data_IF_328212405637
#
_entry.id   IF_328212405637
#
_cell.length_a   1.000
_cell.length_b   1.000
_cell.length_c   1.000
_cell.angle_alpha   90.00
_cell.angle_beta   90.00
_cell.angle_gamma   90.00
#
_symmetry.space_group_name_H-M   'P 1'
#
loop_
_entity.id
_entity.type
_entity.pdbx_description
1 polymer ?
#
# COMPACT_ATOMS: atom_id res chain seq x y z
N UNK A 1 -0.29 28.56 20.91
CA UNK A 1 -1.26 27.80 21.47
C UNK A 1 -0.34 27.12 22.15
N UNK A 2 -0.79 26.76 23.60
CA UNK A 2 -0.04 25.58 24.14
C UNK A 2 -0.71 24.72 24.01
N UNK A 3 -0.96 23.30 23.75
CA UNK A 3 -1.81 22.52 23.37
C UNK A 3 -2.20 21.98 25.02
N UNK A 4 -2.81 21.80 25.86
CA UNK A 4 -2.49 20.93 26.49
C UNK A 4 -3.02 19.80 26.83
N UNK A 5 -1.64 19.11 28.15
CA UNK A 5 -1.55 17.68 27.50
C UNK A 5 -2.37 17.06 28.19
N UNK A 6 -3.34 16.41 27.03
CA UNK A 6 -4.18 15.10 27.81
C UNK A 6 -3.00 14.05 28.20
N UNK A 7 -2.95 13.65 29.46
CA UNK A 7 -2.84 12.50 30.17
C UNK A 7 -3.66 11.37 30.00
N UNK A 8 -3.70 10.59 29.14
CA UNK A 8 -4.16 9.18 29.13
C UNK A 8 -3.74 8.26 30.32
N UNK A 9 -5.12 7.62 31.12
CA UNK A 9 -4.74 7.12 32.25
C UNK A 9 -5.09 5.54 32.12
N UNK A 10 -4.52 4.62 31.99
CA UNK A 10 -5.63 3.76 32.42
C UNK A 10 -5.40 2.71 34.14
N UNK A 11 -6.60 2.80 34.28
CA UNK A 11 -6.86 3.21 36.08
C UNK A 11 -5.76 3.69 36.66
N UNK A 12 -4.01 3.61 37.16
CA UNK A 12 -3.28 3.86 38.16
C UNK A 12 -2.10 4.07 36.83
N UNK A 13 -2.14 3.26 35.60
CA UNK A 13 -1.03 3.65 34.85
C UNK A 13 -1.53 4.41 33.61
N UNK A 14 -0.33 5.33 33.76
CA UNK A 14 -0.18 6.70 32.72
C UNK A 14 0.34 5.87 31.60
N UNK A 15 -0.51 5.92 30.38
CA UNK A 15 -0.34 4.98 28.90
C UNK A 15 1.13 6.63 28.54
N UNK A 16 2.37 5.74 27.54
CA UNK A 16 3.36 6.57 27.44
C UNK A 16 2.82 7.16 26.27
N UNK A 17 2.57 8.65 26.15
CA UNK A 17 2.64 9.15 24.86
C UNK A 17 4.09 8.59 23.90
N UNK A 18 3.30 8.13 22.82
CA UNK A 18 4.40 7.83 21.25
C UNK A 18 3.76 8.15 20.02
N UNK A 19 4.97 8.79 19.31
CA UNK A 19 4.68 9.74 18.08
C UNK A 19 4.07 8.81 17.28
N UNK A 20 4.15 7.29 16.86
CA UNK A 20 3.71 6.52 16.13
C UNK A 20 3.11 5.46 16.71
N UNK A 21 1.82 4.90 16.47
CA UNK A 21 1.72 3.73 17.14
C UNK A 21 0.83 2.78 15.92
N UNK A 22 0.95 1.55 16.26
CA UNK A 22 0.28 0.58 14.88
C UNK A 22 -1.01 -0.05 15.71
N UNK A 23 -2.17 0.16 14.60
CA UNK A 23 -3.33 0.07 15.05
C UNK A 23 -4.20 -0.55 13.82
N UNK A 24 -4.50 -1.80 14.05
CA UNK A 24 -5.57 -2.41 12.80
C UNK A 24 -4.60 -2.57 11.96
N UNK A 25 -3.42 -2.63 11.79
CA UNK A 25 -2.37 -2.95 10.96
C UNK A 25 -1.71 -1.50 10.53
N UNK A 26 -2.71 -0.37 10.58
CA UNK A 26 -1.89 0.62 9.54
C UNK A 26 -1.10 1.21 11.27
N UNK A 27 -0.03 1.88 10.77
CA UNK A 27 0.70 3.30 11.62
C UNK A 27 0.56 4.17 11.36
N UNK A 28 -0.44 4.99 12.61
CA UNK A 28 -0.97 6.08 13.05
C UNK A 28 0.51 7.02 13.58
N UNK A 29 0.90 8.15 13.17
CA UNK A 29 1.57 8.66 13.50
C UNK A 29 0.81 10.27 14.00
N UNK A 30 1.35 11.11 14.68
CA UNK A 30 0.94 11.77 15.60
C UNK A 30 1.01 13.31 14.86
N UNK A 31 1.61 13.72 14.22
CA UNK A 31 2.03 14.71 12.95
C UNK A 31 1.04 14.55 11.68
N UNK A 32 0.35 13.14 11.53
CA UNK A 32 -0.66 13.11 10.63
C UNK A 32 0.02 12.62 8.66
N UNK A 33 1.19 12.76 9.33
CA UNK A 33 1.58 12.07 8.08
C UNK A 33 1.59 10.87 7.77
N UNK A 34 1.89 10.07 6.89
CA UNK A 34 1.55 8.72 6.10
C UNK A 34 2.87 8.13 5.84
N UNK A 35 4.33 8.73 6.59
CA UNK A 35 5.71 8.29 5.81
C UNK A 35 5.76 6.56 6.21
N UNK A 36 5.40 6.50 7.68
CA UNK A 36 5.68 5.30 8.38
C UNK A 36 4.40 4.31 7.94
N UNK A 37 3.45 4.40 7.38
CA UNK A 37 2.42 3.69 6.93
C UNK A 37 2.73 3.43 5.64
N UNK A 38 3.04 4.24 4.99
CA UNK A 38 3.74 3.53 3.71
C UNK A 38 4.74 3.18 4.03
N UNK A 39 5.58 3.15 4.49
CA UNK A 39 6.85 2.54 4.78
C UNK A 39 6.71 1.20 5.02
N UNK A 40 5.68 0.73 6.23
CA UNK A 40 5.07 -0.30 6.46
C UNK A 40 4.59 -1.16 5.74
N UNK A 41 3.37 -0.56 4.88
CA UNK A 41 2.53 -1.33 3.91
C UNK A 41 3.52 -2.08 2.77
N UNK A 42 4.96 -1.43 2.69
CA UNK A 42 5.71 -1.36 1.46
C UNK A 42 6.63 -2.78 1.98
N UNK A 43 6.81 -2.79 3.55
CA UNK A 43 7.82 -3.92 3.86
C UNK A 43 6.80 -5.02 3.97
N UNK A 44 5.35 -4.68 4.09
CA UNK A 44 4.24 -6.18 4.58
C UNK A 44 4.37 -6.56 3.11
N UNK A 45 4.39 -5.90 1.63
CA UNK A 45 4.67 -6.48 0.63
C UNK A 45 5.92 -7.67 0.65
N UNK A 46 6.69 -6.17 0.91
CA UNK A 46 8.29 -7.27 0.64
C UNK A 46 8.31 -9.01 1.58
N UNK A 47 7.63 -8.40 2.76
CA UNK A 47 7.22 -9.98 3.82
C UNK A 47 6.58 -11.14 2.60
N UNK A 48 4.99 -10.68 2.20
CA UNK A 48 4.78 -11.54 1.30
C UNK A 48 5.58 -12.02 -0.01
N UNK A 49 6.12 -10.99 -0.53
CA UNK A 49 6.91 -11.64 -1.52
C UNK A 49 8.18 -12.38 -1.51
N UNK A 50 8.65 -12.09 0.30
CA UNK A 50 9.66 -13.17 -0.06
C UNK A 50 9.08 -14.78 0.46
N UNK A 51 7.89 -14.88 0.84
CA UNK A 51 7.51 -15.84 1.07
C UNK A 51 6.93 -16.51 -0.08
N UNK A 52 6.66 -15.94 -0.77
CA UNK A 52 6.29 -16.26 -2.43
C UNK A 52 7.08 -16.18 -3.30
N UNK A 53 8.83 -16.10 -2.62
CA UNK A 53 9.86 -16.13 -3.48
C UNK A 53 9.73 -17.87 -4.56
N UNK A 54 9.86 -18.52 -4.07
CA UNK A 54 10.06 -19.87 -4.57
C UNK A 54 8.68 -20.04 -5.76
N UNK A 55 7.49 -19.21 -5.77
CA UNK A 55 6.55 -19.61 -7.47
C UNK A 55 7.18 -18.43 -8.09
N UNK A 56 7.47 -17.24 -7.40
CA UNK A 56 7.97 -15.82 -7.93
C UNK A 56 9.17 -16.20 -8.86
N UNK A 57 10.54 -16.87 -8.80
CA UNK A 57 11.75 -17.10 -9.06
C UNK A 57 11.73 -18.00 -9.54
N UNK A 58 10.61 -19.15 -10.32
CA UNK A 58 10.96 -20.31 -10.66
C UNK A 58 10.54 -19.99 -12.33
N UNK A 59 11.69 -20.50 -12.93
CA UNK A 59 11.58 -19.72 -14.19
C UNK A 59 10.25 -20.87 -15.04
N UNK A 60 10.12 -21.93 -14.26
CA UNK A 60 8.99 -22.94 -15.17
C UNK A 60 7.37 -21.94 -14.78
N UNK A 61 7.04 -21.84 -13.64
CA UNK A 61 5.86 -20.28 -13.69
C UNK A 61 6.13 -19.32 -14.80
N UNK A 62 4.66 -19.31 -15.80
CA UNK A 62 4.32 -18.30 -16.73
C UNK A 62 4.49 -17.19 -16.15
N UNK A 63 4.91 -15.99 -16.56
CA UNK A 63 5.18 -14.97 -16.22
C UNK A 63 3.80 -13.75 -16.18
N UNK A 64 2.95 -14.19 -16.95
CA UNK A 64 1.49 -13.58 -16.44
C UNK A 64 0.77 -14.58 -15.09
N UNK A 65 0.93 -15.76 -15.25
CA UNK A 65 1.28 -16.30 -13.43
C UNK A 65 1.37 -15.95 -12.65
N UNK A 66 2.64 -15.90 -12.36
CA UNK A 66 3.29 -14.98 -11.73
C UNK A 66 2.80 -13.39 -11.29
N UNK A 67 2.15 -12.52 -12.43
CA UNK A 67 1.63 -11.41 -12.17
C UNK A 67 0.42 -11.60 -11.51
N UNK A 68 -0.51 -12.22 -11.65
CA UNK A 68 -1.43 -12.68 -11.20
C UNK A 68 -1.41 -12.95 -9.62
N UNK A 69 -0.34 -13.75 -9.34
CA UNK A 69 0.38 -13.73 -7.98
C UNK A 69 0.17 -12.91 -7.20
N UNK A 70 1.03 -11.80 -7.53
CA UNK A 70 1.82 -10.47 -7.17
C UNK A 70 0.70 -10.00 -7.04
N UNK A 71 -0.54 -9.39 -7.99
CA UNK A 71 -1.66 -9.06 -7.60
C UNK A 71 -2.28 -8.91 -6.53
N UNK A 72 -2.11 -10.32 -5.77
CA UNK A 72 -3.02 -10.66 -4.70
C UNK A 72 -2.27 -11.00 -3.30
N UNK A 73 -1.18 -11.47 -3.89
CA UNK A 73 -0.24 -11.66 -2.80
C UNK A 73 0.48 -10.84 -2.12
N UNK A 74 1.07 -9.64 -3.23
CA UNK A 74 2.07 -8.80 -2.93
C UNK A 74 1.35 -7.51 -2.81
N UNK A 75 0.76 -7.08 -3.72
CA UNK A 75 -0.06 -5.75 -4.12
C UNK A 75 -1.15 -5.44 -3.20
N UNK A 76 -1.68 -6.70 -2.54
CA UNK A 76 -2.70 -6.23 -1.61
C UNK A 76 -2.48 -5.87 -0.04
N UNK A 77 -1.65 -5.80 0.30
CA UNK A 77 -1.12 -5.38 1.76
C UNK A 77 -0.37 -3.71 1.30
N UNK A 78 0.10 -3.94 -0.13
CA UNK A 78 0.53 -2.53 0.18
C UNK A 78 -0.32 -1.58 -0.49
N UNK A 79 -1.71 -1.78 -0.82
CA UNK A 79 -2.97 -1.04 -1.15
C UNK A 79 -3.72 -1.51 -0.30
N UNK A 80 -3.50 -1.62 1.31
CA UNK A 80 -4.73 -1.86 1.96
C UNK A 80 -4.31 -0.25 2.97
N UNK A 81 -5.78 0.13 2.79
CA UNK A 81 -5.79 1.55 3.32
C UNK A 81 -5.45 2.90 3.03
N UNK A 82 -5.13 2.44 1.42
CA UNK A 82 -4.91 3.42 0.28
C UNK A 82 -6.00 4.76 -0.15
N UNK A 83 -7.42 4.38 0.53
CA UNK A 83 -8.26 4.89 -0.36
C UNK A 83 -8.65 5.62 1.13
N UNK A 84 -7.80 6.06 2.45
CA UNK A 84 -8.03 6.83 3.64
C UNK A 84 -6.99 7.52 3.70
N UNK A 85 -5.75 7.65 2.27
CA UNK A 85 -4.48 8.56 2.95
C UNK A 85 -4.64 9.92 2.29
N UNK A 86 -4.14 10.52 2.72
CA UNK A 86 -3.46 12.17 2.37
C UNK A 86 -2.17 11.78 1.10
N UNK A 87 -2.52 11.17 0.41
CA UNK A 87 -1.01 10.93 -0.57
C UNK A 87 -0.41 11.67 -1.17
N UNK A 88 0.69 11.60 -1.02
CA UNK A 88 1.87 13.08 -1.85
C UNK A 88 2.40 12.41 -2.86
N UNK A 89 2.94 12.65 -3.78
CA UNK A 89 3.65 12.07 -5.11
C UNK A 89 4.80 11.35 -4.39
N UNK A 90 5.79 11.74 -3.53
CA UNK A 90 6.44 11.10 -2.83
C UNK A 90 6.47 9.60 -2.41
N UNK A 91 5.35 9.66 -1.72
CA UNK A 91 4.83 8.06 -1.31
C UNK A 91 4.11 7.02 -2.44
N UNK A 92 4.12 8.07 -3.57
CA UNK A 92 3.68 6.71 -4.63
C UNK A 92 4.78 6.25 -4.93
N UNK A 93 6.07 7.46 -5.29
CA UNK A 93 6.97 7.72 -5.75
C UNK A 93 7.60 5.95 -5.29
N UNK A 94 7.70 6.07 -3.98
CA UNK A 94 8.11 5.06 -2.97
C UNK A 94 7.61 3.43 -3.16
N UNK A 95 6.42 3.77 -3.63
CA UNK A 95 5.45 2.25 -4.12
C UNK A 95 5.84 1.82 -5.47
N UNK A 96 5.84 3.04 -6.21
CA UNK A 96 6.23 2.26 -7.70
C UNK A 96 7.52 2.17 -7.74
N UNK A 97 9.20 2.14 -6.98
CA UNK A 97 10.30 1.62 -7.09
C UNK A 97 10.51 0.26 -6.35
N UNK A 98 9.41 -0.01 -4.98
CA UNK A 98 9.18 -0.91 -4.08
C UNK A 98 8.33 -2.13 -5.25
N UNK A 99 7.31 -1.52 -6.30
CA UNK A 99 6.85 -2.46 -7.30
C UNK A 99 8.05 -2.92 -8.12
N UNK A 100 8.51 -1.86 -9.05
CA UNK A 100 9.47 -2.36 -10.19
C UNK A 100 10.27 -2.98 -9.61
N UNK A 101 10.81 -3.30 -8.57
CA UNK A 101 11.87 -3.95 -8.05
C UNK A 101 11.66 -5.28 -8.10
N UNK A 102 10.61 -5.38 -7.41
CA UNK A 102 9.66 -6.82 -7.20
C UNK A 102 9.60 -7.41 -8.23
N UNK A 103 8.81 -6.59 -9.51
CA UNK A 103 8.44 -7.19 -10.81
C UNK A 103 9.80 -7.72 -11.70
N UNK A 104 10.98 -6.55 -11.52
CA UNK A 104 11.85 -6.89 -12.42
C UNK A 104 12.90 -8.36 -11.73
N UNK A 105 12.45 -8.26 -10.24
CA UNK A 105 13.45 -9.28 -9.88
C UNK A 105 12.77 -10.92 -10.45
N UNK A 106 11.66 -10.34 -10.22
CA UNK A 106 10.52 -11.84 -10.98
C UNK A 106 10.58 -12.51 -11.83
N UNK A 107 10.91 -11.62 -12.93
CA UNK A 107 11.62 -11.32 -14.48
C UNK A 107 13.24 -11.96 -14.91
N UNK A 108 13.36 -12.18 -13.84
CA UNK A 108 15.17 -12.16 -13.65
C UNK A 108 15.87 -10.63 -14.20
N UNK A 109 14.99 -9.70 -14.36
CA UNK A 109 16.01 -8.30 -14.58
C UNK A 109 16.86 -7.79 -13.45
N UNK A 110 17.58 -7.04 -14.03
CA UNK A 110 17.79 -5.44 -13.24
C UNK A 110 18.14 -4.25 -13.51
N UNK A 111 18.86 -3.22 -12.97
CA UNK A 111 18.42 -1.83 -13.74
C UNK A 111 19.52 -1.86 -14.69
N UNK A 112 20.28 -2.77 -14.58
CA UNK A 112 21.41 -2.46 -15.79
C UNK A 112 20.93 -2.75 -16.97
N UNK A 113 19.98 -3.73 -17.26
CA UNK A 113 19.44 -4.19 -18.44
C UNK A 113 18.66 -3.43 -19.08
N UNK A 114 18.35 -2.02 -18.41
CA UNK A 114 17.75 -0.57 -19.35
C UNK A 114 16.30 -0.59 -19.87
N UNK A 115 15.83 -1.79 -19.08
CA UNK A 115 14.18 -2.60 -19.71
C UNK A 115 13.45 -1.46 -19.55
N UNK A 116 12.44 -1.03 -20.42
CA UNK A 116 11.45 0.49 -19.91
C UNK A 116 10.37 -0.41 -18.99
N UNK A 117 9.92 0.37 -17.67
CA UNK A 117 8.91 0.03 -16.31
C UNK A 117 7.78 -0.91 -17.15
N UNK A 118 6.93 0.21 -18.25
CA UNK A 118 5.87 -0.30 -19.44
C UNK A 118 6.34 -1.91 -19.75
N UNK A 119 7.46 -1.99 -19.93
CA UNK A 119 7.89 -3.49 -20.71
C UNK A 119 7.80 -5.08 -19.80
N UNK A 120 8.01 -4.70 -18.52
CA UNK A 120 8.74 -5.42 -17.40
C UNK A 120 6.95 -5.49 -16.82
N UNK A 121 6.37 -4.57 -17.14
CA UNK A 121 4.66 -4.71 -16.85
C UNK A 121 4.38 -5.28 -17.34
N UNK A 122 3.75 -5.14 -18.90
CA UNK A 122 3.25 -6.14 -19.69
C UNK A 122 3.50 -7.14 -20.11
N UNK A 123 5.13 -7.70 -19.97
CA UNK A 123 5.61 -9.13 -19.48
C UNK A 123 4.22 -10.08 -18.79
N UNK A 124 4.61 -9.30 -17.41
CA UNK A 124 3.96 -9.92 -16.55
C UNK A 124 2.58 -9.91 -16.48
N UNK A 125 1.66 -8.64 -17.39
CA UNK A 125 0.53 -8.10 -17.51
C UNK A 125 -0.29 -8.14 -15.86
N UNK A 126 0.37 -6.74 -15.31
CA UNK A 126 -0.12 -5.63 -14.69
C UNK A 126 -0.09 -4.73 -14.36
N UNK A 127 -0.83 -3.89 -13.95
CA UNK A 127 -0.94 -2.01 -14.36
C UNK A 127 -0.28 -1.73 -12.90
N UNK A 128 -0.16 -0.51 -13.19
CA UNK A 128 0.84 0.21 -11.92
C UNK A 128 0.42 0.68 -10.90
N UNK A 129 1.20 0.10 -9.86
CA UNK A 129 0.56 0.57 -8.26
C UNK A 129 -0.10 1.94 -8.32
N UNK A 130 -0.13 2.47 -8.73
CA UNK A 130 -0.01 4.03 -8.97
C UNK A 130 -1.71 4.39 -9.39
N UNK A 131 -1.81 3.50 -10.79
CA UNK A 131 -3.13 3.10 -11.54
C UNK A 131 -4.34 2.45 -9.90
N UNK A 132 -3.37 1.59 -9.44
CA UNK A 132 -4.61 0.87 -8.70
C UNK A 132 -4.88 1.46 -7.46
N UNK A 133 -3.99 2.59 -7.07
CA UNK A 133 -4.35 3.31 -6.03
C UNK A 133 -5.12 4.50 -6.29
N UNK A 134 -5.36 5.05 -7.41
CA UNK A 134 -6.10 6.01 -7.98
C UNK A 134 -7.62 5.09 -7.87
N UNK A 135 -7.64 4.31 -8.88
CA UNK A 135 -8.88 3.48 -8.67
C UNK A 135 -9.56 3.19 -7.12
N UNK A 136 -8.69 2.61 -6.41
CA UNK A 136 -9.08 2.62 -5.02
C UNK A 136 -10.00 3.77 -4.62
N UNK A 137 -9.03 5.38 -4.95
CA UNK A 137 -10.23 6.42 -4.31
C UNK A 137 -10.67 6.80 -5.10
N UNK A 138 -10.95 6.39 -6.04
CA UNK A 138 -12.16 6.91 -7.19
C UNK A 138 -13.10 6.16 -6.61
N UNK A 139 -13.08 4.74 -6.51
CA UNK A 139 -14.12 3.85 -5.89
C UNK A 139 -14.51 3.92 -4.38
N UNK A 140 -13.75 4.58 -3.84
CA UNK A 140 -14.49 5.00 -2.33
C UNK A 140 -14.95 6.47 -2.52
N UNK A 141 -14.75 7.41 -2.86
CA UNK A 141 -14.85 8.46 -3.44
C UNK A 141 -17.13 8.09 -4.01
N UNK A 142 -17.00 7.38 -4.74
CA UNK A 142 -17.87 6.69 -5.89
C UNK A 142 -19.15 6.25 -4.48
N UNK A 143 -18.49 5.35 -3.30
CA UNK A 143 -19.15 5.12 -2.45
C UNK A 143 -20.12 5.70 -1.54
N UNK A 144 -18.72 7.38 -0.87
CA UNK A 144 -19.65 8.42 -0.23
C UNK A 144 -20.36 8.97 -0.71
N UNK A 145 -19.93 9.15 -2.34
CA UNK A 145 -21.21 9.94 -2.93
C UNK A 145 -23.14 9.30 -2.92
N UNK A 146 -22.90 7.85 -3.11
CA UNK A 146 -23.83 7.14 -2.75
C UNK A 146 -24.64 6.86 -1.54
N UNK A 147 -23.89 6.86 -0.58
CA UNK A 147 -24.36 6.96 0.78
C UNK A 147 -25.26 8.06 1.01
N UNK A 148 -24.95 9.01 0.80
CA UNK A 148 -25.62 10.79 0.69
C UNK A 148 -26.73 10.58 0.10
N UNK A 149 -27.26 9.84 -0.68
CA UNK A 149 -28.55 9.69 -1.63
C UNK A 149 -29.62 9.16 -0.99
N UNK A 150 -29.26 8.09 -0.08
CA UNK A 150 -30.44 7.13 0.48
C UNK A 150 -30.72 7.93 2.24
N UNK A 151 -29.78 8.98 2.78
CA UNK A 151 -30.23 9.42 3.94
C UNK A 151 -31.49 10.91 3.62
N UNK A 152 -31.80 10.97 2.64
CA UNK A 152 -32.61 12.35 2.61
C UNK A 152 -34.05 11.99 2.30
N UNK A 153 -34.39 10.91 2.88
CA UNK A 153 -35.67 10.31 2.36
C UNK A 153 -36.25 10.08 3.60
N UNK A 154 -36.31 10.72 4.68
CA UNK A 154 -37.29 10.95 5.74
C UNK A 154 -38.14 11.80 5.99
N UNK A 155 -39.76 12.08 5.95
CA UNK A 155 -40.04 12.80 6.00
C UNK A 155 -40.78 13.14 7.69
#
# INVERSE_FOLDING_TARGET
MHEERVEVKNGTQVVPKRDSFKYLGSIIQGNREIDEDVTHRIEAGWMRWRLASRVLYDKSVPPKLKGKFYRVVVRSPILCGVECWPVKKSHVQKMIVAEMRMLRWMCGHTRKDRIRNEVIRNKVGVASVEDKLWESRLRWLGHVKRRHRHSGQEV
#
